data_IF_216408964315
#
_entry.id   IF_216408964315
#
_cell.length_a   1.000
_cell.length_b   1.000
_cell.length_c   1.000
_cell.angle_alpha   90.00
_cell.angle_beta   90.00
_cell.angle_gamma   90.00
#
_symmetry.space_group_name_H-M   'P 1'
#
loop_
_entity.id
_entity.type
_entity.pdbx_description
1 polymer ?
#
# COMPACT_ATOMS: atom_id res chain seq x y z
N UNK A 1 -13.64 -113.78 0.78
CA UNK A 1 -12.96 -112.96 0.70
C UNK A 1 -12.13 -111.74 0.23
N UNK A 2 -11.86 -110.46 0.85
CA UNK A 2 -11.66 -109.47 -0.10
C UNK A 2 -10.19 -109.61 -0.79
N UNK A 3 -9.71 -109.34 -1.53
CA UNK A 3 -9.11 -109.85 -2.27
C UNK A 3 -7.95 -108.70 -1.55
N UNK A 4 -6.29 -108.86 -1.66
CA UNK A 4 -5.21 -107.63 -1.54
C UNK A 4 -5.06 -106.36 -2.76
N UNK A 5 -5.84 -106.94 -3.66
CA UNK A 5 -5.94 -106.06 -4.80
C UNK A 5 -7.66 -104.94 -4.51
N UNK A 6 -8.47 -105.48 -3.83
CA UNK A 6 -9.31 -104.48 -3.75
C UNK A 6 -9.05 -104.17 -2.25
N UNK A 7 -8.37 -104.17 -1.57
CA UNK A 7 -7.73 -103.75 -0.11
C UNK A 7 -7.08 -102.04 -0.76
N UNK A 8 -5.89 -102.80 -2.02
CA UNK A 8 -5.57 -101.47 -2.98
C UNK A 8 -6.35 -100.54 -3.39
N UNK A 9 -6.90 -100.76 -4.30
CA UNK A 9 -7.96 -100.18 -4.99
C UNK A 9 -8.86 -99.50 -3.92
N UNK A 10 -9.46 -99.54 -3.07
CA UNK A 10 -10.01 -98.94 -2.08
C UNK A 10 -9.48 -97.76 -1.76
N UNK A 11 -8.04 -97.85 -0.97
CA UNK A 11 -6.98 -97.33 -0.49
C UNK A 11 -6.53 -95.92 -1.73
N UNK A 12 -6.31 -95.93 -3.04
CA UNK A 12 -6.08 -95.49 -3.38
C UNK A 12 -7.33 -94.54 -3.87
N UNK A 13 -8.65 -94.89 -3.85
CA UNK A 13 -9.95 -94.12 -4.16
C UNK A 13 -9.83 -93.33 -2.78
N UNK A 14 -9.42 -93.59 -1.74
CA UNK A 14 -9.59 -92.44 -0.81
C UNK A 14 -8.08 -92.04 -0.16
N UNK A 15 -7.35 -92.15 -0.70
CA UNK A 15 -6.59 -91.19 -0.67
C UNK A 15 -6.66 -90.20 -1.95
N UNK A 16 -7.30 -90.58 -3.23
CA UNK A 16 -7.81 -89.37 -4.11
C UNK A 16 -8.76 -88.31 -3.75
N UNK A 17 -9.53 -88.99 -3.03
CA UNK A 17 -10.85 -88.32 -2.48
C UNK A 17 -10.34 -87.49 -1.13
N UNK A 18 -9.45 -87.71 -0.64
CA UNK A 18 -9.07 -87.26 0.46
C UNK A 18 -7.97 -85.93 0.01
N UNK A 19 -7.04 -85.93 -1.10
CA UNK A 19 -6.56 -85.19 -1.37
C UNK A 19 -7.40 -84.27 -2.55
N UNK A 20 -8.58 -84.74 -3.12
CA UNK A 20 -9.60 -83.47 -3.60
C UNK A 20 -10.44 -82.49 -2.65
N UNK A 21 -10.47 -83.24 -1.32
CA UNK A 21 -11.08 -82.59 -0.49
C UNK A 21 -10.53 -81.40 -0.06
N UNK A 22 -8.74 -82.15 0.14
CA UNK A 22 -7.67 -81.06 0.89
C UNK A 22 -7.35 -79.71 -0.37
N UNK A 23 -7.61 -79.98 -1.76
CA UNK A 23 -7.19 -79.39 -2.34
C UNK A 23 -8.52 -78.47 -3.02
N UNK A 24 -9.87 -78.79 -2.38
CA UNK A 24 -10.67 -77.75 -2.80
C UNK A 24 -10.82 -76.76 -1.19
N UNK A 25 -10.30 -77.24 -0.46
CA UNK A 25 -10.55 -76.37 1.02
C UNK A 25 -9.11 -75.37 0.41
N UNK A 26 -7.86 -75.71 0.15
CA UNK A 26 -7.29 -75.00 -0.50
C UNK A 26 -7.16 -73.69 -0.92
N UNK A 27 -8.19 -74.50 -2.25
CA UNK A 27 -8.84 -73.20 -3.08
C UNK A 27 -9.67 -72.66 -2.57
N UNK A 28 -10.75 -72.55 -1.57
CA UNK A 28 -11.10 -71.62 -0.80
C UNK A 28 -10.60 -70.82 0.11
N UNK A 29 -9.31 -71.72 0.33
CA UNK A 29 -8.64 -70.59 1.51
C UNK A 29 -8.26 -69.31 0.86
N UNK A 30 -7.76 -70.02 -0.46
CA UNK A 30 -6.97 -68.92 -1.15
C UNK A 30 -7.92 -68.21 -2.03
N UNK A 31 -8.71 -68.27 -2.25
CA UNK A 31 -9.89 -67.42 -3.02
C UNK A 31 -10.12 -66.35 -1.79
N UNK A 32 -10.71 -67.04 -0.69
CA UNK A 32 -10.71 -65.86 -0.12
C UNK A 32 -9.68 -64.67 0.74
N UNK A 33 -8.80 -65.34 0.57
CA UNK A 33 -7.42 -64.31 0.94
C UNK A 33 -7.51 -63.31 -0.30
N UNK A 34 -7.17 -64.21 -1.17
CA UNK A 34 -7.41 -62.95 -2.42
C UNK A 34 -8.46 -62.15 -2.63
N UNK A 35 -9.62 -62.13 -2.29
CA UNK A 35 -11.09 -61.41 -2.30
C UNK A 35 -10.43 -60.43 -1.10
N UNK A 36 -10.00 -60.44 0.00
CA UNK A 36 -9.81 -60.07 1.14
C UNK A 36 -8.65 -58.60 0.85
N UNK A 37 -7.14 -59.44 -0.02
CA UNK A 37 -6.19 -58.60 -0.66
C UNK A 37 -6.75 -57.50 -1.48
N UNK A 38 -7.56 -57.88 -2.59
CA UNK A 38 -8.62 -57.23 -3.86
C UNK A 38 -8.99 -55.79 -3.12
N UNK A 39 -10.15 -55.64 -1.86
CA UNK A 39 -10.89 -55.45 -1.14
C UNK A 39 -10.14 -54.03 -0.46
N UNK A 40 -9.10 -55.07 0.12
CA UNK A 40 -7.75 -53.94 0.86
C UNK A 40 -7.39 -52.79 0.22
N UNK A 41 -6.85 -53.50 -1.20
CA UNK A 41 -6.64 -52.93 -2.24
C UNK A 41 -7.10 -51.44 -2.91
N UNK A 42 -8.59 -51.96 -3.27
CA UNK A 42 -9.61 -51.25 -3.50
C UNK A 42 -9.33 -49.82 -2.39
N UNK A 43 -9.40 -50.29 -1.52
CA UNK A 43 -9.98 -49.56 -0.32
C UNK A 43 -8.89 -47.81 -0.20
N UNK A 44 -7.73 -48.95 -0.25
CA UNK A 44 -6.61 -47.84 -0.32
C UNK A 44 -6.24 -46.98 -1.34
N UNK A 45 -6.68 -47.60 -2.25
CA UNK A 45 -6.72 -47.08 -3.44
C UNK A 45 -7.80 -45.54 -3.59
N UNK A 46 -8.91 -45.95 -3.56
CA UNK A 46 -9.91 -44.88 -3.25
C UNK A 46 -9.45 -44.09 -1.69
N UNK A 47 -8.78 -44.61 -0.83
CA UNK A 47 -8.17 -43.28 0.19
C UNK A 47 -7.23 -42.65 -0.49
N UNK A 48 -6.44 -43.44 -0.97
CA UNK A 48 -5.53 -42.07 -2.22
C UNK A 48 -5.88 -41.17 -3.02
N UNK A 49 -7.12 -41.59 -3.72
CA UNK A 49 -7.79 -40.71 -4.44
C UNK A 49 -8.61 -39.70 -3.72
N UNK A 50 -9.25 -39.56 -2.97
CA UNK A 50 -9.66 -39.03 -1.85
C UNK A 50 -8.59 -38.04 -1.59
N UNK A 51 -7.78 -38.35 -0.99
CA UNK A 51 -6.68 -37.39 -0.17
C UNK A 51 -5.80 -36.56 -1.63
N UNK A 52 -5.64 -36.76 -2.65
CA UNK A 52 -5.21 -36.35 -3.85
C UNK A 52 -6.00 -35.28 -4.29
N UNK A 53 -7.23 -35.36 -4.58
CA UNK A 53 -8.61 -34.63 -4.79
C UNK A 53 -8.87 -33.34 -3.51
N UNK A 54 -8.64 -33.67 -2.53
CA UNK A 54 -8.66 -32.61 -1.46
C UNK A 54 -7.46 -32.05 -1.24
N UNK A 55 -5.71 -32.63 -1.76
CA UNK A 55 -4.79 -32.18 -1.95
C UNK A 55 -5.12 -30.93 -2.89
N UNK A 56 -5.39 -31.40 -4.02
CA UNK A 56 -5.48 -30.39 -5.10
C UNK A 56 -6.70 -28.99 -5.12
N UNK A 57 -8.17 -29.89 -4.63
CA UNK A 57 -8.58 -28.82 -4.09
C UNK A 57 -8.15 -27.14 -3.09
N UNK A 58 -7.56 -28.25 -1.98
CA UNK A 58 -6.83 -27.19 -1.13
C UNK A 58 -5.76 -26.19 -1.78
N UNK A 59 -4.92 -26.93 -2.94
CA UNK A 59 -3.61 -26.44 -3.23
C UNK A 59 -4.43 -25.10 -4.21
N UNK A 60 -5.81 -25.35 -5.10
CA UNK A 60 -6.43 -24.31 -5.98
C UNK A 60 -6.81 -23.21 -5.24
N UNK A 61 -7.64 -24.02 -3.70
CA UNK A 61 -8.12 -22.34 -3.05
C UNK A 61 -7.19 -21.46 -2.53
N UNK A 62 -5.60 -21.80 -2.00
CA UNK A 62 -5.04 -21.05 -2.05
C UNK A 62 -4.26 -20.32 -3.34
N UNK A 63 -3.91 -20.82 -4.33
CA UNK A 63 -4.01 -20.58 -5.36
C UNK A 63 -4.62 -19.29 -5.74
N UNK A 64 -5.72 -19.19 -5.72
CA UNK A 64 -7.02 -18.42 -6.41
C UNK A 64 -6.89 -17.12 -5.06
N UNK A 65 -6.61 -17.08 -3.84
CA UNK A 65 -6.36 -16.35 -2.78
C UNK A 65 -5.11 -15.50 -2.89
N UNK A 66 -4.11 -15.95 -3.26
CA UNK A 66 -3.44 -15.77 -3.65
C UNK A 66 -3.24 -14.62 -4.75
N UNK A 67 -4.01 -15.27 -6.22
CA UNK A 67 -4.39 -14.65 -6.97
C UNK A 67 -4.98 -13.30 -6.93
N UNK A 68 -5.75 -13.59 -6.63
CA UNK A 68 -6.64 -11.99 -5.60
C UNK A 68 -5.91 -11.20 -4.88
N UNK A 69 -4.80 -11.72 -4.36
CA UNK A 69 -4.77 -10.59 -3.49
C UNK A 69 -3.95 -10.27 -4.65
N UNK A 70 -2.78 -10.75 -5.03
CA UNK A 70 -2.10 -10.27 -5.92
C UNK A 70 -2.35 -8.88 -6.77
N UNK A 71 -3.58 -9.37 -7.38
CA UNK A 71 -4.24 -8.59 -8.39
C UNK A 71 -4.54 -6.73 -7.45
N UNK A 72 -5.43 -7.12 -6.20
CA UNK A 72 -5.61 -5.77 -5.59
C UNK A 72 -4.70 -5.63 -5.52
N UNK A 73 -3.05 -5.49 -4.99
CA UNK A 73 -2.20 -4.97 -4.44
C UNK A 73 -1.94 -4.30 -5.90
N UNK A 74 -1.90 -4.78 -7.25
CA UNK A 74 -1.46 -4.25 -8.28
C UNK A 74 -2.68 -3.21 -8.85
N UNK A 75 -3.77 -3.72 -8.62
CA UNK A 75 -4.97 -2.10 -8.71
C UNK A 75 -4.91 -0.94 -7.90
N UNK A 76 -4.39 -1.44 -6.53
CA UNK A 76 -3.89 -0.42 -5.76
C UNK A 76 -3.18 0.61 -5.55
N UNK A 77 -2.10 -0.07 -6.14
CA UNK A 77 -0.40 0.58 -7.22
C UNK A 77 -1.17 1.72 -7.71
N UNK A 78 -2.06 1.03 -8.98
CA UNK A 78 -2.34 1.91 -10.39
C UNK A 78 -3.09 2.84 -10.04
N UNK A 79 -4.04 2.84 -9.18
CA UNK A 79 -4.89 4.00 -8.40
C UNK A 79 -4.25 4.75 -7.13
N UNK A 80 -2.94 4.82 -7.00
CA UNK A 80 -2.30 5.19 -6.51
C UNK A 80 -1.22 6.42 -7.32
N UNK A 81 -0.66 5.67 -8.44
CA UNK A 81 -0.03 6.01 -9.22
C UNK A 81 -0.48 7.23 -10.35
N UNK A 82 -2.40 6.88 -10.80
CA UNK A 82 -3.06 7.81 -10.77
C UNK A 82 -3.42 9.48 -10.53
N UNK A 83 -3.60 8.61 -9.04
CA UNK A 83 -3.87 9.48 -8.57
C UNK A 83 -2.47 10.64 -7.99
N UNK A 84 -1.45 10.62 -8.02
CA UNK A 84 -0.25 11.15 -7.85
C UNK A 84 0.03 11.80 -9.15
N UNK A 85 -0.44 11.28 -10.42
CA UNK A 85 -0.18 12.02 -11.67
C UNK A 85 -1.20 12.94 -11.82
N UNK A 86 -2.09 12.83 -11.06
CA UNK A 86 -3.36 14.37 -10.93
C UNK A 86 -2.86 15.49 -10.36
N UNK A 87 -2.39 14.91 -9.11
CA UNK A 87 -1.97 15.76 -8.20
C UNK A 87 -0.98 16.52 -8.83
N UNK A 88 0.32 16.17 -9.30
CA UNK A 88 1.49 17.08 -10.28
C UNK A 88 0.51 17.72 -11.67
N UNK A 89 -0.50 17.36 -12.23
CA UNK A 89 -1.51 18.02 -13.06
C UNK A 89 -1.51 19.61 -12.46
N UNK A 90 -2.49 18.99 -11.10
CA UNK A 90 -3.14 20.29 -10.64
C UNK A 90 -2.16 21.68 -9.85
N UNK A 91 -1.10 21.03 -9.04
CA UNK A 91 0.04 21.67 -8.75
C UNK A 91 0.60 22.74 -9.69
N UNK A 92 0.72 21.78 -10.49
CA UNK A 92 1.47 22.51 -11.73
C UNK A 92 0.61 23.64 -11.98
N UNK A 93 -1.23 23.70 -12.21
CA UNK A 93 -1.72 24.67 -12.86
C UNK A 93 -1.77 25.74 -11.73
N UNK A 94 -1.83 24.54 -10.50
CA UNK A 94 -1.80 26.13 -8.99
C UNK A 94 -1.02 26.88 -9.10
N UNK A 95 0.27 26.49 -9.27
CA UNK A 95 1.39 27.07 -8.85
C UNK A 95 1.30 28.65 -9.61
N UNK A 96 0.95 28.40 -11.27
CA UNK A 96 1.40 29.08 -12.58
C UNK A 96 -0.34 30.30 -12.12
N UNK A 97 -1.28 29.74 -11.43
CA UNK A 97 -2.40 30.70 -11.05
C UNK A 97 -2.29 31.22 -9.31
N UNK A 98 -1.05 30.83 -9.28
CA UNK A 98 -0.37 31.89 -7.82
C UNK A 98 0.38 32.42 -8.35
N UNK A 99 1.09 32.46 -9.32
CA UNK A 99 2.09 33.56 -10.03
C UNK A 99 1.64 34.42 -10.56
N UNK A 100 0.56 34.44 -11.05
CA UNK A 100 -0.72 35.63 -11.55
C UNK A 100 -1.55 35.90 -10.07
N UNK A 101 -1.72 35.54 -9.22
CA UNK A 101 -2.20 36.49 -7.89
C UNK A 101 -0.75 37.40 -7.40
N UNK A 102 0.43 36.32 -7.22
CA UNK A 102 1.30 37.08 -7.16
C UNK A 102 1.55 38.82 -7.46
N UNK A 103 1.52 38.46 -8.90
CA UNK A 103 1.25 39.82 -9.54
C UNK A 103 0.15 41.15 -9.33
N UNK A 104 -0.94 40.10 -9.06
CA UNK A 104 -1.89 41.18 -9.09
C UNK A 104 -2.11 42.31 -7.78
N UNK A 105 -2.46 43.20 -7.72
CA UNK A 105 -2.93 44.16 -6.61
C UNK A 105 -3.33 43.19 -5.28
N UNK A 106 -4.25 42.46 -4.97
CA UNK A 106 -4.88 41.43 -4.00
C UNK A 106 -3.75 41.18 -3.28
N UNK A 107 -2.55 40.73 -4.27
CA UNK A 107 -1.38 40.30 -3.28
C UNK A 107 -1.11 41.04 -2.02
N UNK A 108 -1.06 42.32 -2.27
CA UNK A 108 -0.86 43.51 -1.37
C UNK A 108 -1.42 43.08 0.71
N UNK A 109 -2.84 43.00 0.05
CA UNK A 109 -3.62 42.83 1.14
C UNK A 109 -3.13 41.57 2.02
N UNK A 110 -2.77 40.32 0.96
CA UNK A 110 -2.31 39.22 1.78
C UNK A 110 -1.18 39.57 2.08
N UNK A 111 0.29 40.05 1.75
CA UNK A 111 0.83 40.37 2.56
C UNK A 111 1.38 41.23 3.46
N UNK A 112 0.11 42.35 3.81
CA UNK A 112 -0.41 42.74 5.10
C UNK A 112 -0.58 42.19 5.99
N UNK A 113 -0.90 40.81 5.83
CA UNK A 113 -1.96 39.98 6.83
C UNK A 113 -0.98 39.32 7.06
N UNK A 114 0.18 38.91 6.46
CA UNK A 114 1.41 38.01 6.97
C UNK A 114 1.98 38.92 7.70
N UNK A 115 2.41 39.75 7.14
CA UNK A 115 3.21 40.85 7.81
C UNK A 115 3.16 41.13 9.28
N UNK A 116 2.01 41.42 9.32
CA UNK A 116 1.29 41.72 10.49
C UNK A 116 0.87 40.85 11.70
N UNK A 117 1.11 39.48 11.35
CA UNK A 117 1.40 38.59 11.95
C UNK A 117 2.57 38.18 12.43
N UNK A 118 3.14 38.08 11.17
CA UNK A 118 4.74 38.02 12.35
C UNK A 118 5.73 38.93 12.70
N UNK A 119 4.80 40.36 12.27
CA UNK A 119 5.50 41.24 13.40
C UNK A 119 5.01 41.27 14.88
N UNK A 120 3.90 40.15 14.93
CA UNK A 120 3.86 40.10 16.55
C UNK A 120 4.45 38.45 16.55
N UNK A 121 4.70 37.74 15.84
CA UNK A 121 5.16 37.02 16.21
C UNK A 121 7.31 36.66 16.98
N UNK A 122 7.25 37.94 16.57
CA UNK A 122 8.80 38.46 16.58
C UNK A 122 8.96 39.56 17.73
N UNK A 123 7.79 40.10 18.42
CA UNK A 123 7.65 41.05 19.57
C UNK A 123 8.64 40.50 20.57
N UNK A 124 8.43 39.36 20.64
CA UNK A 124 8.86 38.45 21.51
C UNK A 124 10.87 38.67 21.65
N UNK A 125 11.73 39.48 20.80
CA UNK A 125 12.87 39.42 20.05
C UNK A 125 12.95 41.05 19.70
N UNK A 126 12.64 42.25 20.09
CA UNK A 126 12.28 43.50 20.01
C UNK A 126 13.88 44.23 19.58
N UNK A 127 14.84 43.63 20.36
CA UNK A 127 15.65 44.30 20.39
C UNK A 127 17.09 43.97 19.15
N UNK A 128 16.71 42.54 18.83
CA UNK A 128 17.28 41.89 17.75
C UNK A 128 17.38 42.50 16.39
N UNK A 129 18.60 42.20 15.54
CA UNK A 129 18.84 42.64 14.07
C UNK A 129 17.93 41.45 13.50
N UNK A 130 17.77 41.65 12.58
CA UNK A 130 16.67 40.52 12.09
C UNK A 130 17.02 41.09 10.30
N UNK A 131 16.98 39.63 9.72
CA UNK A 131 17.61 39.48 8.54
C UNK A 131 16.14 39.19 7.32
N UNK A 132 15.57 40.29 6.85
CA UNK A 132 14.49 39.92 5.99
C UNK A 132 14.78 38.99 4.47
N UNK A 133 14.64 38.16 4.11
CA UNK A 133 14.25 37.64 2.40
C UNK A 133 13.02 37.62 2.33
N UNK A 134 13.41 38.53 0.96
CA UNK A 134 12.52 38.55 0.14
C UNK A 134 12.92 38.57 -1.48
N UNK A 135 11.31 38.31 -2.31
CA UNK A 135 11.99 38.37 -3.84
C UNK A 135 12.46 39.97 -4.44
N UNK A 136 13.14 39.94 -5.09
CA UNK A 136 13.33 40.95 -6.07
C UNK A 136 12.27 41.99 -6.02
N UNK A 137 11.41 41.36 -6.93
CA UNK A 137 9.87 42.34 -6.77
C UNK A 137 9.01 42.54 -5.61
N UNK A 138 9.11 41.90 -4.86
CA UNK A 138 8.53 42.08 -3.38
C UNK A 138 9.35 43.36 -2.64
N UNK A 139 10.38 43.21 -2.81
CA UNK A 139 11.48 44.13 -2.60
C UNK A 139 11.09 45.47 -3.09
N UNK A 140 11.56 45.39 -4.27
CA UNK A 140 10.94 46.68 -4.83
C UNK A 140 9.68 47.51 -4.99
N UNK A 141 8.37 46.54 -4.64
CA UNK A 141 7.20 47.18 -4.81
C UNK A 141 6.83 47.34 -3.21
N UNK A 142 7.47 46.69 -2.20
CA UNK A 142 6.57 46.57 -0.72
C UNK A 142 7.54 46.36 -0.12
N UNK A 143 9.42 47.00 -0.16
CA UNK A 143 10.16 47.03 1.06
C UNK A 143 10.08 47.65 1.82
N UNK A 144 9.73 49.16 1.80
CA UNK A 144 9.15 50.14 2.95
C UNK A 144 8.32 49.41 3.77
N UNK A 145 7.06 49.77 2.67
CA UNK A 145 6.13 48.76 3.63
C UNK A 145 6.17 48.04 4.83
N UNK A 146 7.36 46.68 3.97
CA UNK A 146 7.36 45.33 5.11
C UNK A 146 8.38 46.03 6.26
N UNK A 147 9.36 46.97 5.94
CA UNK A 147 10.26 47.48 6.89
C UNK A 147 9.46 48.33 7.79
N UNK A 148 8.40 48.83 7.57
CA UNK A 148 7.75 49.89 8.47
C UNK A 148 7.07 49.12 9.45
N UNK A 149 6.28 48.13 9.08
CA UNK A 149 5.58 47.14 9.91
C UNK A 149 6.28 46.32 10.59
N UNK A 150 7.58 45.70 10.33
CA UNK A 150 8.26 45.15 11.14
C UNK A 150 8.78 45.68 12.56
N UNK A 151 8.84 47.42 11.80
CA UNK A 151 9.51 48.27 12.94
C UNK A 151 8.67 49.00 14.12
N UNK A 152 7.61 48.42 13.83
CA UNK A 152 6.29 48.75 14.99
C UNK A 152 6.34 47.60 16.24
N UNK A 153 7.29 46.34 16.34
CA UNK A 153 7.50 45.73 16.99
C UNK A 153 8.55 45.21 16.98
N UNK A 154 9.77 45.63 16.05
CA UNK A 154 11.08 45.43 16.18
C UNK A 154 12.24 46.79 16.41
N UNK A 155 12.63 46.99 17.33
CA UNK A 155 13.75 48.03 17.09
C UNK A 155 14.95 47.43 16.49
N UNK A 156 15.45 46.86 16.64
CA UNK A 156 17.16 46.30 16.01
C UNK A 156 17.12 46.69 14.09
N UNK A 157 18.20 46.38 13.63
CA UNK A 157 18.21 46.66 12.78
C UNK A 157 17.43 45.75 11.83
N UNK A 158 16.90 45.76 10.34
CA UNK A 158 16.34 45.53 9.64
C UNK A 158 17.24 45.00 8.27
N UNK A 159 17.77 44.10 7.58
CA UNK A 159 18.26 43.59 6.69
C UNK A 159 17.52 43.30 6.04
N UNK A 160 17.79 43.54 4.25
CA UNK A 160 17.13 43.21 3.58
C UNK A 160 17.87 41.83 2.80
N UNK A 161 17.91 40.65 2.21
CA UNK A 161 18.57 39.94 1.50
C UNK A 161 17.51 39.25 0.52
N UNK A 162 17.93 39.74 -0.68
CA UNK A 162 16.96 38.88 -2.09
C UNK A 162 17.51 37.29 -2.00
N UNK A 163 15.72 36.62 -2.22
CA UNK A 163 16.43 35.08 -2.58
C UNK A 163 15.42 35.15 -3.92
N UNK A 164 15.33 33.85 -4.52
CA UNK A 164 15.43 33.36 -5.82
C UNK A 164 14.55 32.27 -5.44
N UNK A 165 14.39 31.56 -4.15
CA UNK A 165 13.70 30.40 -3.47
C UNK A 165 12.51 30.30 -3.18
N UNK A 166 12.27 31.51 -3.11
CA UNK A 166 10.66 31.48 -3.01
C UNK A 166 9.81 32.32 -4.07
N UNK A 167 8.36 32.01 -4.48
CA UNK A 167 7.61 32.53 -5.28
C UNK A 167 7.03 33.83 -4.77
N UNK A 168 6.71 34.12 -3.42
CA UNK A 168 6.72 34.76 -2.98
C UNK A 168 6.60 35.32 -1.37
N UNK A 169 5.57 36.08 -0.47
CA UNK A 169 5.73 36.03 0.75
C UNK A 169 7.56 36.26 1.27
N UNK A 170 7.46 36.48 3.01
CA UNK A 170 8.69 36.72 3.59
C UNK A 170 9.04 35.87 4.28
N UNK A 171 10.59 35.60 4.48
CA UNK A 171 11.14 34.91 5.52
C UNK A 171 11.85 35.95 6.67
N UNK A 172 12.10 35.63 8.04
CA UNK A 172 12.56 36.39 8.77
C UNK A 172 13.24 35.50 9.62
N UNK A 173 14.75 35.91 9.73
CA UNK A 173 15.44 35.34 10.55
C UNK A 173 16.02 36.15 11.73
N UNK A 174 16.23 35.94 13.33
CA UNK A 174 16.50 36.58 13.87
C UNK A 174 17.92 35.71 14.47
N UNK A 175 19.26 36.46 13.56
CA UNK A 175 20.59 35.71 13.12
C UNK A 175 20.99 35.21 15.17
N UNK A 176 21.15 36.26 16.12
CA UNK A 176 21.41 36.27 17.35
C UNK A 176 20.74 35.10 18.12
N UNK A 177 19.49 34.47 17.81
CA UNK A 177 19.02 33.25 18.15
C UNK A 177 18.61 32.30 17.36
N UNK A 178 18.92 32.38 16.00
CA UNK A 178 18.79 30.90 14.95
C UNK A 178 17.53 30.82 15.19
N UNK A 179 16.70 31.68 14.88
CA UNK A 179 15.30 31.70 14.93
C UNK A 179 14.79 32.16 13.34
N UNK A 180 14.08 31.48 12.57
CA UNK A 180 13.84 31.28 11.17
C UNK A 180 11.98 31.29 11.28
N UNK A 181 11.28 32.18 10.52
CA UNK A 181 10.20 32.29 10.97
C UNK A 181 9.66 32.13 9.07
N UNK A 182 9.50 31.35 8.55
CA UNK A 182 9.33 31.24 7.04
C UNK A 182 7.39 30.90 6.68
N UNK A 183 6.95 32.45 5.83
CA UNK A 183 5.60 32.60 5.49
C UNK A 183 5.71 32.94 4.29
N UNK A 184 6.47 32.02 3.71
CA UNK A 184 6.48 32.09 2.27
C UNK A 184 5.46 31.38 1.38
N UNK A 185 4.98 31.90 0.57
CA UNK A 185 3.60 31.08 -0.44
C UNK A 185 4.44 29.59 -0.74
N UNK A 186 5.30 29.26 -0.90
CA UNK A 186 5.65 27.91 -0.92
C UNK A 186 5.46 26.61 0.43
N UNK A 187 6.00 27.50 1.32
CA UNK A 187 6.23 26.81 2.62
C UNK A 187 4.14 26.63 3.28
N UNK A 188 3.66 27.49 2.96
CA UNK A 188 1.94 27.61 3.38
C UNK A 188 1.62 26.32 2.00
N UNK A 189 2.20 26.35 1.05
CA UNK A 189 1.54 25.17 -0.02
C UNK A 189 1.85 24.03 0.35
N UNK A 190 3.57 23.36 1.01
CA UNK A 190 4.28 22.54 1.36
C UNK A 190 3.08 21.98 3.05
N UNK A 191 2.62 22.57 3.76
CA UNK A 191 1.97 22.93 4.47
C UNK A 191 0.45 22.20 4.70
N UNK A 192 0.03 23.12 3.24
CA UNK A 192 -1.57 22.60 3.32
C UNK A 192 -1.50 21.31 2.05
N UNK A 193 -0.17 20.49 1.41
CA UNK A 193 0.06 19.40 0.71
C UNK A 193 -1.31 18.16 1.11
N UNK A 194 -0.94 17.91 1.99
CA UNK A 194 -2.16 16.50 2.76
C UNK A 194 -3.14 17.12 2.10
N UNK A 195 -3.85 18.66 2.94
CA UNK A 195 -5.11 18.73 2.47
C UNK A 195 -5.44 18.63 1.28
N UNK A 196 -4.64 19.39 0.56
CA UNK A 196 -5.03 19.57 -1.05
C UNK A 196 -4.91 17.78 -1.47
N UNK A 197 -4.18 17.03 -1.51
CA UNK A 197 -3.81 15.62 -2.05
C UNK A 197 -5.57 15.23 -1.61
N UNK A 198 -5.89 15.37 -0.49
CA UNK A 198 -7.12 14.57 -0.02
C UNK A 198 -8.35 15.51 -0.66
N UNK A 199 -8.55 16.27 -1.01
CA UNK A 199 -9.41 17.38 -1.67
C UNK A 199 -9.70 16.62 -3.28
N UNK A 200 -8.16 16.40 -3.74
CA UNK A 200 -8.43 16.28 -5.13
C UNK A 200 -8.64 14.86 -5.21
N UNK A 201 -8.52 13.93 -4.12
CA UNK A 201 -8.71 12.33 -4.21
C UNK A 201 -10.42 12.44 -3.95
N UNK A 202 -11.10 12.93 -3.01
CA UNK A 202 -12.29 13.09 -3.01
C UNK A 202 -12.93 13.94 -3.88
N UNK A 203 -12.46 14.58 -4.89
CA UNK A 203 -13.26 15.27 -6.04
C UNK A 203 -13.39 13.84 -7.03
N UNK A 204 -12.06 13.42 -7.15
CA UNK A 204 -12.02 12.76 -7.97
C UNK A 204 -12.33 11.26 -8.03
N UNK A 205 -12.84 10.53 -6.62
CA UNK A 205 -13.88 9.63 -6.29
C UNK A 205 -15.16 10.03 -6.40
N UNK A 206 -15.82 11.02 -6.33
CA UNK A 206 -16.89 12.15 -6.37
C UNK A 206 -17.45 11.89 -7.62
N UNK A 207 -16.74 12.22 -9.08
CA UNK A 207 -16.38 12.21 -9.98
C UNK A 207 -17.13 10.89 -10.59
N UNK A 208 -16.75 9.96 -10.11
CA UNK A 208 -16.89 8.55 -10.93
C UNK A 208 -18.31 7.80 -10.39
N UNK A 209 -19.03 9.09 -10.02
CA UNK A 209 -20.36 8.45 -9.25
C UNK A 209 -21.34 9.35 -10.48
N UNK A 210 -21.43 9.84 -11.29
CA UNK A 210 -21.98 10.94 -12.49
C UNK A 210 -21.77 10.54 -13.34
N UNK A 211 -21.01 9.34 -14.37
CA UNK A 211 -20.89 9.00 -15.59
C UNK A 211 -21.91 7.91 -15.63
#
# INVERSE_FOLDING_TARGET
MITIEDKIKLFYKLLNQSMDIHMAEDLKELEATYEVKVEKSKNNVDKEAKDIEERASKRAEIKRAESISKSKVIIKKDIMALKEKYYYIFMDKFRNTLKEFIASNEYKSYLSKIISRLSEDIKSYANNDVVVYVTNRDKEKYGDFIKDEISKNNSGNIIFKITEDIMGGVIVEITEKNIKLDRSVDVILEDNKTYIMQTIFETLEAGDYNG
#
